data_IF_242288317429
#
_entry.id   IF_242288317429
#
_cell.length_a   1.000
_cell.length_b   1.000
_cell.length_c   1.000
_cell.angle_alpha   90.00
_cell.angle_beta   90.00
_cell.angle_gamma   90.00
#
_symmetry.space_group_name_H-M   'P 1'
#
loop_
_entity.id
_entity.type
_entity.pdbx_description
1 polymer ?
#
# COMPACT_ATOMS: atom_id res chain seq x y z
N UNK A 1 -21.39 3.33 8.72
CA UNK A 1 -20.50 3.87 8.28
C UNK A 1 -20.72 3.34 6.61
N UNK A 2 -20.92 2.00 6.05
CA UNK A 2 -20.57 1.98 4.37
C UNK A 2 -21.95 2.38 4.42
N UNK A 3 -23.27 2.26 4.58
CA UNK A 3 -24.15 3.13 4.19
C UNK A 3 -24.05 4.70 4.27
N UNK A 4 -23.37 5.18 4.84
CA UNK A 4 -23.01 6.42 5.11
C UNK A 4 -21.69 7.27 4.11
N UNK A 5 -21.26 5.81 3.69
CA UNK A 5 -20.56 6.45 2.25
C UNK A 5 -21.21 6.24 1.45
N UNK A 6 -22.25 5.91 1.10
CA UNK A 6 -23.35 6.30 -0.42
C UNK A 6 -22.74 5.73 -1.63
N UNK A 7 -22.35 4.65 -1.62
CA UNK A 7 -21.68 4.05 -2.77
C UNK A 7 -20.24 4.77 -3.21
N UNK A 8 -19.42 5.79 -2.36
CA UNK A 8 -18.21 5.76 -2.81
C UNK A 8 -17.16 5.50 -1.12
N UNK A 9 -16.15 4.95 -1.75
CA UNK A 9 -14.87 4.24 -1.39
C UNK A 9 -14.05 4.99 -0.61
N UNK A 10 -13.78 6.15 -1.53
CA UNK A 10 -12.64 7.90 -0.74
C UNK A 10 -13.74 7.62 0.33
N UNK A 11 -15.11 7.86 -0.04
CA UNK A 11 -15.64 8.65 1.65
C UNK A 11 -16.04 7.75 2.58
N UNK A 12 -15.83 6.25 2.29
CA UNK A 12 -15.78 5.52 3.42
C UNK A 12 -14.08 5.73 4.14
N UNK A 13 -13.76 5.28 3.16
CA UNK A 13 -11.76 5.67 3.31
C UNK A 13 -11.70 6.67 4.42
N UNK A 14 -12.53 8.48 3.63
CA UNK A 14 -11.85 9.07 4.38
C UNK A 14 -12.75 9.25 6.04
N UNK A 15 -14.29 8.82 5.89
CA UNK A 15 -14.75 8.48 7.21
C UNK A 15 -13.92 7.60 8.76
N UNK A 16 -13.35 6.32 7.93
CA UNK A 16 -12.46 5.57 8.94
C UNK A 16 -11.46 6.56 9.01
N UNK A 17 -10.42 7.24 8.72
CA UNK A 17 -9.61 7.79 8.98
C UNK A 17 -9.75 8.68 9.81
N UNK A 18 -11.00 9.40 9.76
CA UNK A 18 -11.35 10.27 10.64
C UNK A 18 -12.16 9.87 12.39
N UNK A 19 -12.61 8.61 11.94
CA UNK A 19 -13.61 8.19 13.34
C UNK A 19 -12.70 7.06 13.56
N UNK A 20 -11.55 6.50 13.14
CA UNK A 20 -10.74 5.36 13.82
C UNK A 20 -9.33 5.76 14.13
N UNK A 21 -8.46 6.01 15.00
CA UNK A 21 -7.29 6.38 14.94
C UNK A 21 -6.40 5.39 14.22
N UNK A 22 -6.17 4.11 14.41
CA UNK A 22 -5.29 3.01 13.99
C UNK A 22 -5.79 2.93 11.88
N UNK A 23 -6.81 3.74 11.54
CA UNK A 23 -6.99 4.16 10.26
C UNK A 23 -6.35 5.48 9.78
N UNK A 24 -6.49 6.48 10.62
CA UNK A 24 -5.33 8.02 10.32
C UNK A 24 -4.26 8.17 9.61
N UNK A 25 -3.66 6.89 8.96
CA UNK A 25 -2.11 6.70 8.26
C UNK A 25 -2.18 7.90 7.04
N UNK A 26 -1.98 8.97 8.14
CA UNK A 26 -1.72 10.31 6.94
C UNK A 26 -0.64 10.32 5.93
N UNK A 27 -1.81 10.25 4.54
CA UNK A 27 -0.96 10.57 3.54
C UNK A 27 -1.34 8.84 2.54
N UNK A 28 -1.43 8.04 3.32
CA UNK A 28 -1.48 6.96 2.77
C UNK A 28 -2.93 5.89 3.21
N UNK A 29 -3.61 6.28 4.14
CA UNK A 29 -4.54 5.59 4.22
C UNK A 29 -4.71 4.30 4.09
N UNK A 30 -3.82 3.66 4.21
CA UNK A 30 -3.48 2.02 3.70
C UNK A 30 -4.54 1.45 4.25
N UNK A 31 -5.30 1.48 5.62
CA UNK A 31 -5.98 0.00 6.19
C UNK A 31 -7.55 0.82 6.04
N UNK A 32 -7.69 2.16 5.52
CA UNK A 32 -8.84 2.69 5.06
C UNK A 32 -9.06 2.75 3.72
N UNK A 33 -8.09 2.61 2.87
CA UNK A 33 -8.76 1.56 1.28
C UNK A 33 -8.42 0.70 1.30
N UNK A 34 -8.01 -0.35 1.94
CA UNK A 34 -8.21 -1.77 1.79
C UNK A 34 -9.61 -2.17 2.25
N UNK A 35 -10.00 -1.53 3.15
CA UNK A 35 -11.35 -1.95 3.71
C UNK A 35 -12.19 -1.77 2.94
N UNK A 36 -12.02 -0.71 2.06
CA UNK A 36 -13.38 -0.61 0.88
C UNK A 36 -13.28 -1.51 -0.04
N UNK A 37 -11.56 -1.65 -0.95
CA UNK A 37 -11.54 -2.73 -1.63
C UNK A 37 -12.12 -4.39 -1.15
N UNK A 38 -11.52 -4.72 0.39
CA UNK A 38 -12.03 -5.88 0.78
C UNK A 38 -14.01 -6.06 1.26
N UNK A 39 -14.31 -4.80 1.37
CA UNK A 39 -15.69 -5.31 1.10
C UNK A 39 -16.53 -5.61 -0.02
N UNK A 40 -16.46 -4.92 -0.96
CA UNK A 40 -16.10 -4.82 -2.60
C UNK A 40 -16.42 -6.44 -2.64
N UNK A 41 -14.96 -6.80 -2.35
CA UNK A 41 -14.45 -7.81 -3.27
C UNK A 41 -15.39 -9.24 -2.61
N UNK A 42 -15.99 -8.63 -1.27
CA UNK A 42 -16.54 -9.68 -0.27
C UNK A 42 -17.78 -10.01 -0.77
N UNK A 43 -18.14 -9.05 -1.74
CA UNK A 43 -20.01 -8.67 -1.73
C UNK A 43 -20.31 -7.84 -1.29
N UNK A 44 -19.50 -7.18 -0.02
CA UNK A 44 -20.58 -6.74 1.53
C UNK A 44 -20.98 -5.14 1.00
N UNK A 45 -20.27 -4.52 -0.01
CA UNK A 45 -20.67 -3.49 -0.67
C UNK A 45 -20.04 -3.25 -1.91
N UNK A 46 -20.87 -2.40 -2.51
CA UNK A 46 -20.98 -1.76 -4.12
C UNK A 46 -20.50 0.05 -3.88
N UNK A 47 -19.06 -0.40 -4.91
CA UNK A 47 -18.44 1.99 -4.60
C UNK A 47 -18.34 1.66 -6.01
N UNK A 48 -19.27 3.15 -6.64
CA UNK A 48 -18.84 3.70 -7.99
C UNK A 48 -17.17 4.22 -8.44
N UNK A 49 -16.41 4.44 -7.39
CA UNK A 49 -14.91 4.95 -7.36
C UNK A 49 -14.00 3.75 -7.00
N UNK A 50 -14.50 2.69 -6.79
CA UNK A 50 -13.04 1.96 -6.34
C UNK A 50 -12.15 1.77 -7.12
N UNK A 51 -11.92 1.85 -8.19
CA UNK A 51 -10.52 1.95 -9.30
C UNK A 51 -10.17 3.32 -8.93
N UNK A 52 -10.51 4.11 -8.21
CA UNK A 52 -9.83 5.36 -7.96
C UNK A 52 -9.20 4.93 -6.82
N UNK A 53 -8.86 4.15 -5.83
CA UNK A 53 -8.25 4.12 -4.67
C UNK A 53 -6.51 3.78 -5.52
N UNK A 54 -5.63 3.87 -4.72
CA UNK A 54 -4.27 3.86 -4.91
C UNK A 54 -4.03 2.31 -4.69
N UNK A 55 -2.67 2.14 -4.74
CA UNK A 55 -1.94 0.87 -3.72
C UNK A 55 -2.14 1.26 -2.42
N UNK A 56 -2.00 -0.05 -1.80
CA UNK A 56 -2.38 -0.16 -0.01
C UNK A 56 -0.95 -0.26 0.49
N UNK A 57 -0.08 0.96 0.09
CA UNK A 57 1.45 0.72 0.89
C UNK A 57 1.94 0.35 1.96
N UNK A 58 2.12 -0.50 1.85
CA UNK A 58 2.49 -1.59 2.99
C UNK A 58 4.43 -1.79 3.33
N UNK A 59 4.37 -2.17 3.77
CA UNK A 59 6.52 -2.76 3.36
C UNK A 59 6.73 -4.25 2.33
N UNK A 60 5.21 -4.95 2.13
CA UNK A 60 5.45 -5.95 0.91
C UNK A 60 5.27 -5.40 -1.05
N UNK A 61 4.96 -4.75 -0.98
CA UNK A 61 4.70 -3.98 -2.28
C UNK A 61 5.98 -3.42 -2.57
N UNK A 62 6.30 -2.36 -2.21
CA UNK A 62 7.36 -1.69 -2.33
C UNK A 62 9.12 -2.72 -1.93
N UNK A 63 8.30 -3.64 -1.60
CA UNK A 63 9.59 -4.72 -1.38
C UNK A 63 9.86 -5.35 -2.77
N UNK A 64 8.44 -5.78 -3.14
CA UNK A 64 8.38 -6.47 -4.53
C UNK A 64 9.14 -5.33 -5.63
N UNK A 65 8.63 -4.27 -5.58
CA UNK A 65 9.21 -3.21 -6.98
C UNK A 65 10.48 -2.52 -6.57
N UNK A 66 11.16 -3.13 -5.28
CA UNK A 66 12.39 -3.12 -4.97
C UNK A 66 13.30 -4.08 -5.11
N UNK A 67 13.24 -5.67 -5.38
CA UNK A 67 13.84 -6.41 -5.59
C UNK A 67 13.68 -6.78 -7.56
N UNK A 68 12.73 -6.42 -7.51
CA UNK A 68 12.19 -6.13 -9.74
C UNK A 68 13.25 -4.70 -9.93
N UNK A 69 13.62 -4.11 -9.81
CA UNK A 69 14.37 -3.00 -9.80
C UNK A 69 13.61 -2.01 -10.23
N UNK A 70 12.41 -1.95 -10.27
CA UNK A 70 11.54 -0.58 -10.23
C UNK A 70 11.78 0.49 -9.52
N UNK A 71 11.81 -0.15 -8.33
CA UNK A 71 11.96 1.50 -7.32
C UNK A 71 13.63 0.40 -7.00
N UNK A 72 14.70 1.75 -6.91
CA UNK A 72 16.17 1.92 -6.70
C UNK A 72 16.00 3.28 -5.69
N UNK A 73 16.45 2.69 -4.32
CA UNK A 73 16.75 3.36 -2.88
C UNK A 73 18.23 3.86 -2.84
N UNK A 74 18.43 4.81 -1.85
CA UNK A 74 19.38 5.29 -1.98
C UNK A 74 21.04 4.60 -1.45
N UNK A 75 21.73 4.08 -1.41
CA UNK A 75 22.92 2.97 -1.30
C UNK A 75 22.30 2.62 0.40
N UNK A 76 22.66 3.17 1.19
CA UNK A 76 22.78 3.80 2.52
C UNK A 76 21.70 2.77 2.90
N UNK A 77 19.88 3.26 2.47
CA UNK A 77 19.38 2.78 2.79
C UNK A 77 19.14 0.88 2.54
N UNK A 78 19.17 0.94 1.23
CA UNK A 78 19.21 -0.29 1.05
C UNK A 78 19.99 -1.42 1.73
N UNK A 79 21.04 -1.29 2.20
CA UNK A 79 22.23 -1.32 3.20
C UNK A 79 21.54 -1.69 4.16
N UNK A 80 21.05 -0.78 4.95
CA UNK A 80 20.17 -0.91 6.10
C UNK A 80 19.04 -1.71 5.91
N UNK A 81 18.11 -1.86 4.96
CA UNK A 81 17.07 -2.93 5.18
C UNK A 81 17.39 -3.91 4.62
N UNK A 82 19.01 -4.53 3.86
CA UNK A 82 19.33 -5.71 4.01
C UNK A 82 20.60 -6.21 5.36
N UNK A 83 20.55 -5.74 5.77
CA UNK A 83 20.68 -5.49 7.89
C UNK A 83 20.06 -6.45 8.47
N UNK A 84 18.62 -5.91 7.93
CA UNK A 84 17.40 -6.09 8.45
C UNK A 84 17.20 -4.95 9.66
N UNK A 85 17.30 -3.90 9.66
CA UNK A 85 17.48 -3.24 10.84
C UNK A 85 16.13 -2.30 10.64
N UNK A 86 15.53 -1.84 11.61
CA UNK A 86 14.06 -0.78 11.58
C UNK A 86 14.44 -0.27 10.60
N UNK A 87 13.37 0.67 10.21
CA UNK A 87 12.94 2.18 10.03
C UNK A 87 12.11 2.53 10.79
N UNK A 88 11.93 3.57 11.52
CA UNK A 88 11.01 4.09 12.15
C UNK A 88 9.86 4.69 11.44
N UNK A 89 8.81 4.50 12.02
CA UNK A 89 7.73 4.55 11.38
C UNK A 89 7.47 6.42 11.10
N UNK A 90 6.80 7.05 10.32
CA UNK A 90 6.33 7.85 9.85
C UNK A 90 8.15 9.03 9.55
N UNK A 91 9.41 8.28 9.82
CA UNK A 91 10.47 8.54 9.20
C UNK A 91 10.62 9.28 7.91
N UNK A 92 11.00 9.96 7.11
CA UNK A 92 11.61 10.01 5.89
C UNK A 92 11.65 9.55 5.30
N UNK A 93 12.56 8.27 5.12
CA UNK A 93 12.78 6.99 4.44
C UNK A 93 11.45 6.13 4.74
N UNK A 94 11.18 5.68 5.58
CA UNK A 94 9.64 5.40 5.44
C UNK A 94 8.68 5.60 5.00
N UNK A 95 8.11 6.66 5.02
CA UNK A 95 7.27 7.69 4.34
C UNK A 95 7.62 7.54 2.46
N UNK A 96 8.93 7.93 1.99
CA UNK A 96 9.82 7.68 0.99
C UNK A 96 9.43 6.55 0.65
N UNK A 97 10.32 5.82 1.17
CA UNK A 97 9.47 3.68 0.26
C UNK A 97 7.62 4.02 -0.12
N UNK A 98 7.10 4.40 0.67
CA UNK A 98 5.90 3.65 0.55
C UNK A 98 5.52 4.88 -0.29
N UNK A 99 5.50 6.06 -0.66
CA UNK A 99 5.30 7.25 -1.60
C UNK A 99 5.76 6.69 -2.98
N UNK A 100 6.97 6.29 -3.32
CA UNK A 100 7.84 6.24 -4.21
C UNK A 100 7.16 4.68 -4.81
N UNK A 101 6.67 3.36 -3.95
CA UNK A 101 5.85 2.22 -4.23
C UNK A 101 4.36 2.91 -4.97
N UNK A 102 3.57 4.16 -4.42
CA UNK A 102 2.41 4.70 -4.80
C UNK A 102 2.99 5.00 -6.12
N UNK A 103 3.52 6.18 -6.80
CA UNK A 103 4.12 6.43 -7.65
C UNK A 103 4.31 5.66 -9.13
N UNK A 104 5.06 4.55 -8.11
CA UNK A 104 5.56 3.79 -9.35
C UNK A 104 4.39 2.93 -10.15
N UNK A 105 3.38 2.11 -9.06
CA UNK A 105 2.03 1.47 -9.36
C UNK A 105 1.06 2.95 -10.03
N UNK A 106 1.05 3.42 -9.74
CA UNK A 106 -0.18 4.68 -10.78
C UNK A 106 0.56 4.50 -12.04
N UNK A 107 1.72 5.00 -12.37
CA UNK A 107 2.42 4.66 -13.49
C UNK A 107 2.22 3.29 -14.37
N UNK A 108 2.44 2.01 -13.57
CA UNK A 108 1.94 0.60 -13.96
C UNK A 108 0.39 0.93 -14.15
N UNK A 109 -0.04 0.73 -13.57
CA UNK A 109 -1.36 1.38 -13.75
C UNK A 109 -1.85 1.56 -15.06
N UNK A 110 -1.38 2.72 -15.38
CA UNK A 110 -1.52 3.59 -16.38
C UNK A 110 -0.80 2.75 -17.51
N UNK A 111 0.24 2.59 -17.83
CA UNK A 111 0.46 1.62 -18.98
C UNK A 111 0.02 0.16 -18.90
N UNK A 112 -0.48 -0.48 -18.76
CA UNK A 112 -1.09 -2.14 -18.28
C UNK A 112 -2.66 -1.62 -18.59
N UNK A 113 -3.04 0.02 -18.34
CA UNK A 113 -4.41 -0.14 -18.38
C UNK A 113 -5.60 -0.58 -17.18
N UNK A 114 -5.49 -0.71 -16.06
CA UNK A 114 -5.78 -1.58 -14.73
C UNK A 114 -5.73 -0.40 -13.62
N UNK A 115 -6.68 -0.51 -12.68
CA UNK A 115 -6.60 0.14 -11.43
C UNK A 115 -5.45 -0.16 -10.73
N UNK A 116 -5.06 0.78 -9.98
CA UNK A 116 -3.86 0.76 -9.15
C UNK A 116 -4.04 -0.52 -7.80
N UNK A 117 -5.54 -0.79 -7.58
CA UNK A 117 -5.97 -1.49 -6.42
C UNK A 117 -5.51 -3.05 -7.18
N UNK A 118 -5.85 -3.09 -8.79
CA UNK A 118 -5.94 -4.28 -9.24
C UNK A 118 -3.92 -4.40 -9.14
N UNK A 119 -3.23 -4.09 -9.29
CA UNK A 119 -1.35 -4.14 -9.09
C UNK A 119 -1.11 -4.29 -8.02
N UNK A 120 -1.89 -3.86 -7.16
CA UNK A 120 -1.27 -3.98 -5.77
C UNK A 120 -1.72 -5.14 -5.11
N UNK A 121 -3.13 -5.73 -5.82
CA UNK A 121 -3.22 -7.35 -5.62
C UNK A 121 -2.48 -7.94 -6.24
N UNK A 122 -1.89 -8.24 -7.82
CA UNK A 122 -1.18 -8.52 -8.14
C UNK A 122 0.10 -9.08 -7.49
N UNK A 123 1.03 -7.36 -7.24
CA UNK A 123 2.36 -7.34 -6.41
C UNK A 123 2.50 -8.49 -5.37
N UNK A 124 1.16 -7.79 -4.23
CA UNK A 124 0.96 -8.41 -3.20
C UNK A 124 1.40 -10.09 -2.89
N UNK A 125 0.52 -10.77 -4.01
CA UNK A 125 0.46 -12.61 -4.35
C UNK A 125 1.71 -12.82 -4.91
N UNK A 126 2.22 -12.03 -5.48
CA UNK A 126 3.50 -11.99 -6.56
C UNK A 126 4.63 -12.28 -4.86
N UNK A 127 4.71 -11.32 -4.11
CA UNK A 127 5.29 -10.87 -3.19
C UNK A 127 5.45 -11.99 -1.90
N UNK A 128 4.57 -13.03 -1.92
CA UNK A 128 4.81 -14.53 -1.43
C UNK A 128 5.51 -15.61 -1.90
N UNK A 129 6.03 -15.56 -3.48
CA UNK A 129 7.27 -16.79 -3.90
C UNK A 129 8.56 -16.50 -3.37
N UNK A 130 9.04 -17.24 -3.27
CA UNK A 130 10.72 -17.59 -2.36
C UNK A 130 11.70 -16.84 -2.40
N UNK A 131 11.74 -16.18 -4.01
CA UNK A 131 12.33 -15.03 -4.57
C UNK A 131 12.12 -13.55 -3.68
N UNK A 132 11.03 -13.27 -3.78
CA UNK A 132 10.99 -12.23 -2.60
C UNK A 132 11.21 -12.51 -1.15
N UNK A 133 10.72 -13.63 -0.72
CA UNK A 133 10.87 -13.90 0.94
C UNK A 133 12.61 -14.39 0.98
N UNK A 134 13.65 -14.60 0.20
CA UNK A 134 14.77 -14.98 0.45
C UNK A 134 15.70 -13.34 0.51
N UNK A 135 14.71 -12.21 0.28
CA UNK A 135 15.60 -10.86 0.43
C UNK A 135 14.55 -10.06 1.95
N UNK A 136 15.44 -9.40 2.97
CA UNK A 136 14.45 -8.78 3.65
C UNK A 136 14.21 -7.37 3.01
N UNK A 137 12.49 -7.28 3.54
CA UNK A 137 11.50 -5.95 3.71
C UNK A 137 11.58 -5.27 4.41
N UNK A 138 11.62 -4.00 4.25
CA UNK A 138 11.90 -2.77 5.19
C UNK A 138 10.83 -3.35 6.23
N UNK A 139 11.25 -2.84 7.18
CA UNK A 139 10.72 -3.36 8.77
C UNK A 139 10.37 -2.24 9.62
N UNK A 140 8.93 -1.68 9.79
CA UNK A 140 9.08 -0.52 10.65
C UNK A 140 7.83 -0.91 11.65
N UNK A 141 7.81 -0.63 12.46
CA UNK A 141 6.95 -0.75 13.88
C UNK A 141 6.13 -0.21 13.54
N UNK A 142 4.72 -0.03 13.57
CA UNK A 142 3.86 -0.04 13.46
C UNK A 142 2.18 -0.09 13.67
N UNK A 143 1.45 0.53 13.74
CA UNK A 143 -0.30 0.13 13.67
C UNK A 143 -0.86 -0.21 11.99
N UNK A 144 -0.34 0.44 11.12
CA UNK A 144 -0.58 0.85 9.87
C UNK A 144 -0.59 -0.43 9.09
N UNK A 145 0.30 -1.66 9.14
CA UNK A 145 0.44 -2.69 8.25
C UNK A 145 0.19 -3.82 9.00
#
# INVERSE_FOLDING_TARGET
MVASADGSAKRLAATLARSMPFFDDRGFWKRAQITANDLALAGVAAFEDLDELTIFADNLVPHVLRVDGVVRYDPALAARIDRGEPIPANSPPEREIRAAAVCACERLAALVGRPPREIDVWLWNRGQDRRYKARPRHRTRTVFY
#
